data_IF_639451507932
#
_entry.id   IF_639451507932
#
_cell.length_a   1.000
_cell.length_b   1.000
_cell.length_c   1.000
_cell.angle_alpha   90.00
_cell.angle_beta   90.00
_cell.angle_gamma   90.00
#
_symmetry.space_group_name_H-M   'P 1'
#
loop_
_entity.id
_entity.type
_entity.pdbx_description
1 polymer ?
#
# COMPACT_ATOMS: atom_id res chain seq x y z
N UNK A 1 37.74 -10.13 -34.87
CA UNK A 1 37.17 -11.00 -34.13
C UNK A 1 35.86 -10.49 -34.47
N UNK A 2 34.28 -11.05 -35.07
CA UNK A 2 33.44 -10.36 -35.22
C UNK A 2 32.43 -10.31 -34.17
N UNK A 3 31.90 -9.09 -33.70
CA UNK A 3 30.83 -9.35 -32.19
C UNK A 3 29.70 -9.94 -32.84
N UNK A 4 29.46 -11.19 -31.95
CA UNK A 4 28.60 -12.15 -31.88
C UNK A 4 27.20 -11.02 -31.32
N UNK A 5 26.07 -10.85 -32.17
CA UNK A 5 25.12 -10.12 -31.68
C UNK A 5 24.57 -10.96 -30.57
N UNK A 6 24.29 -10.39 -29.57
CA UNK A 6 23.57 -11.41 -28.11
C UNK A 6 22.25 -10.31 -28.84
N UNK A 7 21.36 -12.13 -28.79
CA UNK A 7 19.76 -11.62 -28.82
C UNK A 7 19.45 -11.29 -27.82
N UNK A 8 19.50 -9.87 -26.96
CA UNK A 8 18.48 -9.59 -26.16
C UNK A 8 19.20 -7.96 -25.67
N UNK A 9 18.35 -7.25 -24.55
CA UNK A 9 19.09 -6.40 -24.19
C UNK A 9 19.68 -6.45 -23.49
N UNK A 10 21.23 -6.41 -23.13
CA UNK A 10 22.12 -6.67 -21.93
C UNK A 10 21.80 -5.74 -20.49
N UNK A 11 21.13 -5.93 -20.05
CA UNK A 11 21.01 -5.16 -18.86
C UNK A 11 21.89 -5.07 -17.96
N UNK A 12 23.03 -3.70 -17.94
CA UNK A 12 24.04 -3.81 -17.06
C UNK A 12 23.82 -2.76 -16.29
N UNK A 13 23.96 -2.87 -14.59
CA UNK A 13 24.01 -2.26 -13.79
C UNK A 13 22.65 -2.97 -12.65
N UNK A 14 22.65 -2.24 -11.55
CA UNK A 14 21.27 -2.14 -10.24
C UNK A 14 21.30 -0.50 -10.22
N UNK A 15 20.05 -0.32 -10.48
CA UNK A 15 19.89 1.56 -10.36
C UNK A 15 18.66 1.59 -9.44
N UNK A 16 18.17 2.79 -8.98
CA UNK A 16 17.78 2.84 -8.00
C UNK A 16 15.98 3.08 -8.82
N UNK A 17 15.80 2.26 -10.08
CA UNK A 17 14.70 1.97 -10.42
C UNK A 17 14.86 0.94 -10.05
N UNK A 18 15.54 -0.32 -10.39
CA UNK A 18 15.33 -1.45 -9.73
C UNK A 18 15.33 -1.85 -8.37
N UNK A 19 15.73 -0.94 -7.36
CA UNK A 19 15.34 -1.04 -6.15
C UNK A 19 13.98 -0.68 -5.84
N UNK A 20 13.29 0.36 -6.36
CA UNK A 20 11.80 0.20 -6.31
C UNK A 20 10.90 -0.76 -6.67
N UNK A 21 11.41 -1.46 -8.24
CA UNK A 21 10.33 -2.59 -8.61
C UNK A 21 11.01 -3.75 -7.74
N UNK A 22 12.31 -3.80 -7.45
CA UNK A 22 12.05 -4.64 -6.33
C UNK A 22 11.64 -5.17 -5.33
N UNK A 23 11.73 -3.74 -4.50
CA UNK A 23 10.81 -3.23 -3.43
C UNK A 23 9.36 -3.27 -3.31
N UNK A 24 9.07 -2.95 -4.51
CA UNK A 24 7.33 -2.82 -4.58
C UNK A 24 6.92 -4.39 -4.89
N UNK A 25 7.96 -5.17 -5.86
CA UNK A 25 7.34 -6.61 -5.88
C UNK A 25 7.39 -7.71 -4.23
N UNK A 26 8.54 -6.93 -3.86
CA UNK A 26 8.80 -7.49 -2.47
C UNK A 26 7.77 -7.22 -1.30
N UNK A 27 6.65 -6.21 -1.71
CA UNK A 27 5.60 -5.72 -0.78
C UNK A 27 4.18 -6.47 -1.77
N UNK A 28 4.13 -6.55 -2.85
CA UNK A 28 3.04 -7.03 -3.34
C UNK A 28 2.53 -8.31 -3.16
N UNK A 29 4.26 -9.14 -2.81
CA UNK A 29 3.76 -10.29 -2.83
C UNK A 29 3.89 -11.38 -1.25
N UNK A 30 5.27 -10.23 -0.63
CA UNK A 30 5.66 -10.65 0.98
C UNK A 30 4.89 -10.13 1.93
N UNK A 31 3.60 -8.83 1.71
CA UNK A 31 3.26 -8.20 2.61
C UNK A 31 1.76 -8.98 2.87
N UNK A 32 0.87 -9.76 1.81
CA UNK A 32 -0.19 -10.67 2.01
C UNK A 32 0.07 -12.00 2.99
N UNK A 33 0.86 -12.21 2.75
CA UNK A 33 1.85 -13.52 3.21
C UNK A 33 2.42 -13.56 4.37
N UNK A 34 2.63 -12.44 4.92
CA UNK A 34 3.41 -11.66 6.30
C UNK A 34 2.00 -12.03 7.32
N UNK A 35 0.73 -11.39 6.63
CA UNK A 35 -0.63 -11.27 7.14
C UNK A 35 -1.61 -12.39 7.22
N UNK A 36 -1.05 -13.24 6.44
CA UNK A 36 -2.56 -14.26 6.17
C UNK A 36 -2.36 -15.54 7.55
N UNK A 37 -3.18 -15.11 7.73
CA UNK A 37 -3.72 -15.91 9.31
C UNK A 37 -3.16 -15.01 10.51
N UNK A 38 -2.08 -13.78 10.23
CA UNK A 38 -1.73 -13.34 11.63
C UNK A 38 -2.30 -11.52 11.36
N UNK A 39 -2.93 -11.27 10.66
CA UNK A 39 -3.42 -9.95 10.53
C UNK A 39 -4.20 -9.55 11.85
N UNK A 40 -4.67 -10.51 12.84
CA UNK A 40 -5.27 -10.52 14.25
C UNK A 40 -4.17 -10.29 14.90
N UNK A 41 -3.39 -11.00 15.44
CA UNK A 41 -2.06 -11.17 16.38
C UNK A 41 -1.36 -10.00 15.71
N UNK A 42 -1.04 -9.68 14.35
CA UNK A 42 -0.40 -8.04 14.45
C UNK A 42 -1.24 -6.82 14.98
N UNK A 43 -2.67 -7.15 14.54
CA UNK A 43 -3.24 -6.27 15.08
C UNK A 43 -3.40 -6.26 16.93
N UNK A 44 -3.28 -7.27 17.78
CA UNK A 44 -3.39 -7.60 19.04
C UNK A 44 -1.64 -6.65 19.44
N UNK A 45 -0.81 -7.27 18.57
CA UNK A 45 0.52 -6.80 19.12
C UNK A 45 0.48 -4.99 19.09
N UNK A 46 0.46 -4.54 17.75
CA UNK A 46 -0.36 -3.03 17.37
C UNK A 46 -0.49 -2.47 18.76
N UNK A 47 -1.89 -2.96 19.11
CA UNK A 47 -2.71 -2.70 20.53
C UNK A 47 -2.09 -2.28 21.38
N UNK A 48 -1.58 -3.25 21.95
CA UNK A 48 -0.25 -3.00 22.96
C UNK A 48 0.82 -2.34 22.66
N UNK A 49 1.25 -1.87 21.34
CA UNK A 49 2.68 -1.12 21.01
C UNK A 49 1.92 -0.13 19.92
N UNK A 50 1.30 1.07 21.05
CA UNK A 50 0.67 1.93 19.97
C UNK A 50 1.28 3.03 19.04
N UNK A 51 3.06 2.88 19.17
CA UNK A 51 3.99 3.19 18.77
C UNK A 51 3.93 2.75 16.99
N UNK A 52 4.41 1.62 17.05
CA UNK A 52 4.10 0.74 15.85
C UNK A 52 2.60 0.90 15.39
N UNK A 53 1.86 0.65 15.75
CA UNK A 53 0.52 1.86 14.82
C UNK A 53 0.57 2.77 14.25
N UNK A 54 1.17 3.67 15.10
CA UNK A 54 1.34 4.65 14.39
C UNK A 54 2.02 4.77 12.96
N UNK A 55 3.60 3.56 12.96
CA UNK A 55 4.54 3.91 12.10
C UNK A 55 3.72 2.85 11.46
N UNK A 56 3.18 1.77 11.66
CA UNK A 56 2.12 1.32 9.91
C UNK A 56 1.21 2.48 9.30
N UNK A 57 0.30 3.05 10.20
CA UNK A 57 -0.34 4.01 9.31
C UNK A 57 0.22 5.20 8.39
N UNK A 58 1.50 5.37 9.35
CA UNK A 58 1.99 6.38 8.45
C UNK A 58 3.05 5.95 7.62
N UNK A 59 3.34 4.32 7.59
CA UNK A 59 4.33 3.74 6.43
C UNK A 59 3.15 3.56 5.69
N UNK A 60 2.39 3.54 5.61
CA UNK A 60 1.23 3.12 4.58
C UNK A 60 0.72 4.40 3.81
N UNK A 61 0.62 5.59 4.50
CA UNK A 61 0.63 6.59 4.11
C UNK A 61 1.24 7.52 3.10
N UNK A 62 2.49 7.03 3.54
CA UNK A 62 3.81 7.61 2.79
C UNK A 62 4.27 6.43 1.59
N UNK A 63 3.85 5.46 1.95
CA UNK A 63 3.64 3.89 0.50
C UNK A 63 3.40 4.52 -0.22
N UNK A 64 2.05 4.84 -0.21
CA UNK A 64 0.66 4.95 -1.40
C UNK A 64 1.12 6.29 -1.85
N UNK A 65 1.45 7.12 -1.12
CA UNK A 65 2.02 9.10 -1.40
C UNK A 65 3.31 8.20 -2.71
N UNK A 66 3.90 7.79 -1.90
CA UNK A 66 5.27 7.17 -3.04
C UNK A 66 4.61 7.12 -4.25
N UNK A 67 4.26 5.56 -4.28
CA UNK A 67 3.09 5.28 -5.50
C UNK A 67 2.68 6.07 -6.37
N UNK A 68 1.86 6.50 -5.71
CA UNK A 68 1.14 7.96 -6.56
C UNK A 68 1.64 8.84 -7.62
N UNK A 69 2.99 9.24 -6.56
CA UNK A 69 3.08 10.58 -7.13
C UNK A 69 4.87 10.57 -7.12
N UNK A 70 5.78 10.12 -6.22
CA UNK A 70 6.86 9.78 -6.58
C UNK A 70 7.88 8.71 -7.82
N UNK A 71 7.10 7.87 -7.87
CA UNK A 71 7.33 6.68 -8.75
C UNK A 71 6.71 7.22 -9.96
N UNK A 72 8.19 7.54 -11.34
CA UNK A 72 7.83 7.96 -12.86
C UNK A 72 6.99 7.59 -13.46
N UNK A 73 5.87 7.27 -13.12
CA UNK A 73 4.70 6.34 -14.12
C UNK A 73 3.57 7.46 -14.55
N UNK A 74 3.34 8.44 -14.33
CA UNK A 74 2.02 9.32 -14.59
C UNK A 74 2.49 10.92 -14.49
N UNK A 75 2.36 11.49 -15.40
CA UNK A 75 1.93 12.95 -15.26
C UNK A 75 1.03 13.39 -14.57
N UNK A 76 0.44 13.51 -13.01
CA UNK A 76 -0.46 13.43 -12.79
C UNK A 76 -0.41 15.15 -12.59
N UNK A 77 -1.42 15.64 -13.46
CA UNK A 77 -1.77 16.59 -13.19
C UNK A 77 -2.94 17.32 -12.22
N UNK A 78 -2.56 17.84 -11.03
CA UNK A 78 -3.16 17.84 -10.37
C UNK A 78 -4.33 19.23 -10.16
N UNK A 79 -5.65 18.62 -10.96
CA UNK A 79 -6.89 19.64 -11.50
C UNK A 79 -8.00 19.52 -10.37
N UNK A 80 -7.74 20.33 -9.47
CA UNK A 80 -8.68 20.79 -8.16
C UNK A 80 -8.27 19.84 -6.67
N UNK A 81 -7.24 20.52 -6.17
CA UNK A 81 -6.95 19.48 -5.27
C UNK A 81 -8.09 19.72 -3.79
N UNK A 82 -8.70 19.30 -3.15
CA UNK A 82 -9.49 19.14 -2.50
C UNK A 82 -8.82 19.97 -0.79
N UNK A 83 -10.05 20.90 -0.41
CA UNK A 83 -9.24 21.62 0.34
C UNK A 83 -7.57 22.90 -0.04
N UNK A 84 -7.87 23.05 -0.90
CA UNK A 84 -7.19 23.41 -1.93
C UNK A 84 -5.53 22.71 -2.03
N UNK A 85 -4.98 21.78 -1.12
CA UNK A 85 -3.63 21.12 -1.20
C UNK A 85 -3.69 19.61 -0.98
N UNK A 86 -4.83 19.02 -0.75
CA UNK A 86 -5.19 17.57 -0.54
C UNK A 86 -5.32 16.72 -1.91
N UNK A 87 -4.62 16.32 -2.77
CA UNK A 87 -4.95 15.47 -4.12
C UNK A 87 -6.01 14.60 -4.05
N UNK A 88 -7.39 14.68 -4.28
CA UNK A 88 -8.71 13.51 -4.11
C UNK A 88 -8.47 12.41 -4.79
N UNK A 89 -7.49 12.29 -5.84
CA UNK A 89 -6.82 11.03 -5.80
C UNK A 89 -6.36 9.91 -4.49
N UNK A 90 -5.49 10.49 -4.06
CA UNK A 90 -5.15 10.35 -2.59
C UNK A 90 -5.77 9.75 -1.28
N UNK A 91 -6.95 10.72 -1.47
CA UNK A 91 -7.84 10.68 -0.50
C UNK A 91 -8.94 9.25 -0.87
N UNK A 92 -8.99 9.11 -2.21
CA UNK A 92 -9.79 8.05 -2.76
C UNK A 92 -9.47 6.91 -2.45
N UNK A 93 -8.17 6.87 -2.90
CA UNK A 93 -7.67 5.73 -2.43
C UNK A 93 -7.73 4.87 -0.90
N UNK A 94 -6.84 6.13 0.04
CA UNK A 94 -6.81 5.65 1.15
C UNK A 94 -8.18 5.68 1.90
N UNK A 95 -9.66 5.99 1.45
CA UNK A 95 -10.86 6.33 2.00
C UNK A 95 -11.47 4.99 1.37
N UNK A 96 -11.32 4.69 0.22
CA UNK A 96 -11.68 3.48 -0.11
C UNK A 96 -11.68 2.16 0.19
N UNK A 97 -9.97 2.10 0.41
CA UNK A 97 -9.51 0.77 1.30
C UNK A 97 -9.66 0.78 2.30
N UNK A 98 -9.73 1.99 3.53
CA UNK A 98 -10.51 1.88 4.29
C UNK A 98 -12.06 1.70 4.79
N UNK A 99 -12.76 2.16 4.07
CA UNK A 99 -14.27 1.65 4.21
C UNK A 99 -14.07 0.29 3.89
N UNK A 100 -12.91 -0.22 2.89
CA UNK A 100 -13.38 -1.84 2.51
C UNK A 100 -13.01 -2.67 3.72
N UNK A 101 -11.90 -2.34 3.75
CA UNK A 101 -11.10 -2.86 4.94
C UNK A 101 -12.56 -2.78 6.51
N UNK A 102 -12.71 -1.86 6.52
CA UNK A 102 -13.73 -1.74 7.95
C UNK A 102 -15.02 -2.66 7.91
N UNK A 103 -15.23 -2.58 6.42
CA UNK A 103 -17.22 -2.91 6.35
C UNK A 103 -16.41 -4.54 5.72
N UNK A 104 -15.50 -5.37 5.71
CA UNK A 104 -15.17 -6.20 5.44
C UNK A 104 -15.17 -7.08 6.61
N UNK A 105 -13.92 -6.32 7.61
CA UNK A 105 -13.65 -6.72 9.08
C UNK A 105 -14.63 -7.00 10.03
N UNK A 106 -15.86 -5.97 9.79
CA UNK A 106 -17.06 -5.83 10.49
C UNK A 106 -18.03 -6.90 9.96
N UNK A 107 -18.53 -6.93 8.71
CA UNK A 107 -19.61 -7.71 8.30
C UNK A 107 -18.91 -9.01 8.34
N UNK A 108 -17.65 -9.57 8.51
CA UNK A 108 -17.16 -11.23 8.32
C UNK A 108 -17.00 -11.45 9.97
N UNK A 109 -17.61 -10.46 11.14
CA UNK A 109 -16.81 -10.67 12.36
C UNK A 109 -15.89 -11.05 12.37
N UNK A 110 -14.65 -10.19 11.89
CA UNK A 110 -12.82 -10.14 12.11
C UNK A 110 -12.55 -9.50 12.96
N UNK A 111 -13.73 -8.60 13.61
CA UNK A 111 -13.39 -7.27 15.03
C UNK A 111 -14.26 -7.34 15.97
N UNK A 112 -14.35 -7.36 17.17
CA UNK A 112 -15.19 -7.08 18.22
C UNK A 112 -14.48 -5.70 18.43
N UNK A 113 -16.33 -4.99 18.55
CA UNK A 113 -16.41 -3.58 18.54
C UNK A 113 -16.72 -3.65 20.63
N UNK A 114 -16.79 -4.80 21.14
CA UNK A 114 -16.22 -4.40 22.24
C UNK A 114 -15.26 -4.47 23.30
N UNK A 115 -14.02 -4.30 22.15
CA UNK A 115 -12.98 -3.91 22.27
C UNK A 115 -12.53 -3.21 21.20
N UNK A 116 -12.94 -1.44 20.92
CA UNK A 116 -12.64 -0.62 20.14
C UNK A 116 -11.46 -0.56 19.47
N UNK A 117 -10.63 -0.33 20.66
CA UNK A 117 -9.18 -0.54 20.33
C UNK A 117 -8.66 -1.27 19.83
N UNK A 118 -8.53 -2.67 19.73
CA UNK A 118 -7.92 -4.00 19.09
C UNK A 118 -8.86 -3.88 17.67
N UNK A 119 -10.07 -3.55 17.66
CA UNK A 119 -10.65 -3.68 16.61
C UNK A 119 -10.06 -2.67 15.66
N UNK A 120 -9.64 -1.61 16.37
CA UNK A 120 -8.97 -0.27 15.07
C UNK A 120 -7.73 -0.50 14.80
N UNK A 121 -7.22 -1.43 15.44
CA UNK A 121 -5.76 -2.35 15.32
C UNK A 121 -5.66 -2.95 14.17
N UNK A 122 -6.30 -3.93 14.33
CA UNK A 122 -7.00 -5.03 13.70
C UNK A 122 -7.41 -4.60 12.14
N UNK A 123 -8.65 -3.23 11.83
CA UNK A 123 -8.36 -2.66 10.77
C UNK A 123 -7.61 -2.06 10.15
N UNK A 124 -6.88 -1.33 10.73
CA UNK A 124 -5.54 -0.23 10.66
C UNK A 124 -4.53 -1.37 9.71
N UNK A 125 -3.73 -2.42 10.12
CA UNK A 125 -3.29 -3.42 9.70
C UNK A 125 -3.67 -3.98 8.36
N UNK A 126 -4.91 -4.43 8.67
CA UNK A 126 -5.32 -5.02 7.09
C UNK A 126 -5.89 -4.04 6.25
N UNK A 127 -6.33 -2.72 6.44
CA UNK A 127 -6.08 -1.71 5.61
C UNK A 127 -4.85 -1.22 4.73
N UNK A 128 -3.26 -1.76 5.57
CA UNK A 128 -2.30 -1.41 5.02
C UNK A 128 -1.88 -2.46 3.76
N UNK A 129 -2.58 -3.67 3.74
CA UNK A 129 -2.47 -4.96 2.53
C UNK A 129 -3.55 -3.87 1.68
N UNK A 130 -4.69 -3.42 1.69
CA UNK A 130 -5.38 -2.80 0.33
C UNK A 130 -5.44 -1.64 0.43
N UNK A 131 -4.72 -0.88 0.92
CA UNK A 131 -4.16 0.44 0.52
C UNK A 131 -3.20 0.33 -0.78
N UNK A 132 -2.64 -0.55 0.02
CA UNK A 132 -1.23 -0.89 -1.32
C UNK A 132 -1.77 -1.52 -2.63
N UNK A 133 -2.43 -2.23 -2.16
CA UNK A 133 -3.47 -3.15 -3.70
C UNK A 133 -4.35 -1.72 -4.51
N UNK A 134 -5.15 -1.44 -3.57
CA UNK A 134 -5.65 0.17 -3.98
C UNK A 134 -5.15 1.30 -5.07
N UNK A 135 -3.91 1.60 -4.34
CA UNK A 135 -2.90 2.24 -4.99
C UNK A 135 -2.54 1.93 -6.24
N UNK A 136 -1.89 0.33 -6.66
CA UNK A 136 -1.91 -0.25 -7.87
C UNK A 136 -2.41 -0.55 -8.43
N UNK A 137 -3.92 -0.54 -7.88
CA UNK A 137 -5.28 -0.80 -9.11
C UNK A 137 -5.34 0.45 -9.98
N UNK A 138 -5.35 2.06 -8.93
CA UNK A 138 -5.71 3.38 -9.54
C UNK A 138 -4.43 3.30 -10.80
N UNK A 139 -3.27 2.77 -10.60
CA UNK A 139 -2.19 3.00 -11.42
C UNK A 139 -2.55 2.47 -12.92
N UNK A 140 -2.83 1.22 -12.87
CA UNK A 140 -3.18 0.58 -14.16
C UNK A 140 -4.22 1.40 -15.23
N UNK A 141 -3.70 1.83 -16.05
CA UNK A 141 -4.55 2.44 -17.20
C UNK A 141 -6.04 2.31 -17.35
N UNK A 142 -7.02 3.67 -16.74
CA UNK A 142 -8.51 2.99 -17.00
C UNK A 142 -8.39 3.37 -18.85
N UNK A 143 -9.12 2.86 -19.49
CA UNK A 143 -9.24 2.93 -20.91
C UNK A 143 -9.68 4.66 -21.42
#
# INVERSE_FOLDING_TARGET
YKPTKVLGKVVRGFDWRDVGEAFLGSLIFGFPMAVEGGTQEVGQFTSNNPLFFLITILGTVLLVLNILYFIDLQRVEIIDPLLGFIPKRFVGVLGVSFLTALGLFTIWGRVDWSTPWLAINQVGVAWSVMALGASLGDILPGT
#
